data_IF_561967189904
#
_entry.id   IF_561967189904
#
_cell.length_a   1.000
_cell.length_b   1.000
_cell.length_c   1.000
_cell.angle_alpha   90.00
_cell.angle_beta   90.00
_cell.angle_gamma   90.00
#
_symmetry.space_group_name_H-M   'P 1'
#
loop_
_entity.id
_entity.type
_entity.pdbx_description
1 polymer ?
#
# COMPACT_ATOMS: atom_id res chain seq x y z
N UNK A 1 8.25 17.14 22.94
CA UNK A 1 6.77 16.52 23.27
C UNK A 1 6.04 17.54 22.45
N UNK A 2 5.20 16.66 21.70
CA UNK A 2 4.13 17.19 20.12
C UNK A 2 3.03 17.43 20.79
N UNK A 3 2.53 18.93 20.70
CA UNK A 3 1.91 19.60 21.16
C UNK A 3 -0.03 19.34 21.32
N UNK A 4 -0.93 18.95 21.61
CA UNK A 4 -2.30 18.74 21.11
C UNK A 4 -2.88 19.59 20.29
N UNK A 5 -3.29 18.94 19.07
CA UNK A 5 -3.71 20.05 17.90
C UNK A 5 -5.02 21.09 18.24
N UNK A 6 -5.42 20.59 19.52
CA UNK A 6 -6.39 22.13 20.00
C UNK A 6 -5.23 23.19 20.23
N UNK A 7 -4.23 23.23 20.06
CA UNK A 7 -2.87 24.45 20.26
C UNK A 7 -2.37 24.50 18.98
N UNK A 8 -3.11 23.96 18.22
CA UNK A 8 -2.31 24.43 16.46
C UNK A 8 -1.11 23.57 15.56
N UNK A 9 -1.19 22.08 16.44
CA UNK A 9 0.02 21.41 16.47
C UNK A 9 -0.47 20.17 15.35
N UNK A 10 -0.01 19.46 14.72
CA UNK A 10 -0.69 18.32 13.53
C UNK A 10 -0.42 17.25 14.00
N UNK A 11 0.42 17.14 15.37
CA UNK A 11 0.66 15.43 15.95
C UNK A 11 -0.14 15.44 16.76
N UNK A 12 -1.05 14.44 16.69
CA UNK A 12 -2.60 14.16 17.76
C UNK A 12 -1.56 12.40 18.11
N UNK A 13 -0.58 12.76 19.10
CA UNK A 13 0.39 11.49 19.26
C UNK A 13 0.41 10.96 20.60
N UNK A 14 -0.24 9.71 20.98
CA UNK A 14 -0.08 9.52 21.90
C UNK A 14 1.18 8.55 22.37
N UNK A 15 2.18 7.96 21.34
CA UNK A 15 2.86 7.56 21.59
C UNK A 15 4.07 7.73 20.65
N UNK A 16 5.49 7.92 20.22
CA UNK A 16 5.75 8.14 19.50
C UNK A 16 7.48 7.23 19.73
N UNK A 17 7.95 6.08 19.60
CA UNK A 17 8.74 5.47 19.74
C UNK A 17 9.96 5.26 18.60
N UNK A 18 10.89 5.61 18.54
CA UNK A 18 12.09 4.76 17.28
C UNK A 18 12.82 3.54 18.38
N UNK A 19 13.10 2.66 17.90
CA UNK A 19 13.82 1.54 18.41
C UNK A 19 14.45 0.56 17.13
N UNK A 20 15.21 0.28 17.21
CA UNK A 20 16.33 -1.12 16.86
C UNK A 20 14.91 -2.00 16.29
N UNK A 21 15.14 -2.31 14.66
CA UNK A 21 14.33 -3.38 14.36
C UNK A 21 14.84 -4.93 14.84
N UNK A 22 14.02 -5.35 14.99
CA UNK A 22 14.59 -6.43 16.16
C UNK A 22 14.31 -7.80 15.54
N UNK A 23 14.24 -7.70 13.71
CA UNK A 23 14.44 -8.78 12.71
C UNK A 23 15.54 -8.28 12.18
N UNK A 24 15.80 -7.27 11.79
CA UNK A 24 16.94 -6.30 10.80
C UNK A 24 17.62 -5.61 11.88
N UNK A 25 18.95 -5.81 12.44
CA UNK A 25 19.64 -5.57 13.80
C UNK A 25 20.16 -4.24 13.40
N UNK A 26 20.76 -3.84 11.48
CA UNK A 26 21.12 -2.41 11.47
C UNK A 26 19.95 -1.03 11.02
N UNK A 27 18.62 -1.50 11.02
CA UNK A 27 17.78 -0.69 10.83
C UNK A 27 16.82 -0.72 12.08
N UNK A 28 16.43 1.08 11.77
CA UNK A 28 15.78 1.22 13.05
C UNK A 28 14.34 1.40 12.43
N UNK A 29 13.12 1.15 13.39
CA UNK A 29 11.89 1.12 13.28
C UNK A 29 10.98 2.43 14.13
N UNK A 30 10.51 3.07 13.41
CA UNK A 30 9.88 4.37 13.96
C UNK A 30 8.46 4.08 13.81
N UNK A 31 7.63 3.93 14.80
CA UNK A 31 6.41 3.63 15.76
C UNK A 31 5.47 4.80 15.97
N UNK A 32 4.68 5.55 15.68
CA UNK A 32 3.53 6.69 15.60
C UNK A 32 2.08 6.12 15.97
N UNK A 33 1.98 6.23 17.38
CA UNK A 33 0.77 6.10 17.80
C UNK A 33 0.08 6.96 18.03
N UNK A 34 -1.19 7.74 17.37
CA UNK A 34 -1.91 8.65 17.63
C UNK A 34 -3.16 8.10 18.70
N UNK A 35 -4.09 8.93 18.98
CA UNK A 35 -5.16 8.67 20.09
C UNK A 35 -5.72 8.48 19.40
N UNK A 36 -6.64 7.44 20.14
CA UNK A 36 -7.42 6.48 19.01
C UNK A 36 -8.38 6.87 18.29
N UNK A 37 -8.81 8.16 18.62
CA UNK A 37 -10.31 9.02 17.39
C UNK A 37 -9.43 9.54 16.37
N UNK A 38 -8.13 9.94 16.40
CA UNK A 38 -7.04 10.54 15.45
C UNK A 38 -6.75 9.67 13.92
N UNK A 39 -6.64 8.74 13.94
CA UNK A 39 -6.56 7.99 12.87
C UNK A 39 -5.70 6.71 13.24
N UNK A 40 -5.19 5.52 12.32
CA UNK A 40 -4.45 4.41 12.69
C UNK A 40 -2.84 5.10 12.71
N UNK A 41 -2.33 3.92 13.40
CA UNK A 41 -0.50 4.12 13.23
C UNK A 41 -0.16 4.11 12.52
N UNK A 42 0.67 4.35 12.23
CA UNK A 42 1.83 4.78 11.45
C UNK A 42 3.50 4.43 11.72
N UNK A 43 4.23 3.47 10.92
CA UNK A 43 5.11 3.28 11.22
C UNK A 43 6.09 2.87 9.72
N UNK A 44 7.28 3.30 10.28
CA UNK A 44 8.77 2.82 9.13
C UNK A 44 9.90 2.53 9.63
N UNK A 45 10.58 1.78 8.64
CA UNK A 45 11.78 1.03 8.66
C UNK A 45 12.94 1.73 7.61
N UNK A 46 13.94 1.73 8.35
CA UNK A 46 14.86 2.08 7.44
C UNK A 46 16.39 2.17 8.32
N UNK A 47 17.61 1.77 7.76
CA UNK A 47 18.99 1.60 7.76
C UNK A 47 19.43 2.87 8.43
N UNK A 48 18.89 4.35 8.05
CA UNK A 48 19.12 5.97 8.37
C UNK A 48 17.80 5.32 9.77
N UNK A 49 18.18 5.58 11.05
CA UNK A 49 17.68 6.33 12.01
C UNK A 49 16.92 7.52 11.18
N UNK A 50 17.28 8.80 11.26
CA UNK A 50 16.43 9.83 10.55
C UNK A 50 15.21 9.56 9.40
N UNK A 51 15.99 9.35 8.60
CA UNK A 51 14.57 8.53 7.20
C UNK A 51 13.72 7.71 8.13
N UNK A 52 14.04 7.00 8.60
CA UNK A 52 12.88 6.71 9.53
C UNK A 52 11.70 7.32 10.54
N UNK A 53 12.49 7.66 11.21
CA UNK A 53 12.12 9.06 11.97
C UNK A 53 10.65 9.53 10.86
N UNK A 54 11.50 10.46 9.63
CA UNK A 54 10.90 11.19 8.69
C UNK A 54 9.94 10.37 8.05
N UNK A 55 10.25 9.26 7.56
CA UNK A 55 8.93 8.84 7.23
C UNK A 55 8.03 7.92 7.88
N UNK A 56 7.89 7.74 9.18
CA UNK A 56 7.26 8.02 10.31
C UNK A 56 5.95 8.80 10.47
N UNK A 57 6.46 10.04 10.32
CA UNK A 57 6.33 11.53 10.27
C UNK A 57 5.09 12.06 9.16
N UNK A 58 5.52 11.11 8.16
CA UNK A 58 5.21 11.35 6.84
C UNK A 58 4.19 10.52 6.74
N UNK A 59 3.86 9.26 7.02
CA UNK A 59 2.61 8.09 7.21
C UNK A 59 1.63 9.43 8.23
N UNK A 60 1.85 9.75 9.15
CA UNK A 60 1.62 9.77 10.27
C UNK A 60 0.95 11.22 9.68
N UNK A 61 1.20 12.47 9.35
CA UNK A 61 0.68 13.15 8.59
C UNK A 61 -0.55 13.18 7.56
N UNK A 62 0.20 12.61 6.57
CA UNK A 62 -0.77 11.78 5.69
C UNK A 62 -2.43 10.79 6.24
N UNK A 63 -2.35 10.27 7.49
CA UNK A 63 -3.01 9.61 7.66
C UNK A 63 -4.53 10.00 8.62
N UNK A 64 -3.70 11.07 9.14
CA UNK A 64 -4.43 12.08 10.19
C UNK A 64 -4.93 13.47 9.19
N UNK A 65 -4.24 13.68 8.02
CA UNK A 65 -5.07 14.69 7.15
C UNK A 65 -6.22 14.27 6.50
N UNK A 66 -5.92 12.62 6.48
CA UNK A 66 -7.34 12.03 5.34
C UNK A 66 -8.36 11.65 6.97
N UNK A 67 -7.88 11.16 7.84
CA UNK A 67 -8.80 10.51 8.90
C UNK A 67 -9.91 11.90 9.34
N UNK A 68 -9.64 13.00 9.84
CA UNK A 68 -9.51 13.86 10.00
C UNK A 68 -10.43 14.96 9.30
N UNK A 69 -10.02 15.29 8.18
CA UNK A 69 -10.92 16.24 7.00
C UNK A 69 -12.10 15.75 6.72
N UNK A 70 -12.07 14.55 6.94
CA UNK A 70 -13.90 13.56 6.47
C UNK A 70 -14.96 14.39 7.17
N UNK A 71 -14.59 14.47 8.62
CA UNK A 71 -15.69 14.99 9.73
C UNK A 71 -15.88 16.29 9.06
N UNK A 72 -14.74 16.93 8.62
CA UNK A 72 -15.25 18.55 8.41
C UNK A 72 -15.57 18.99 7.16
N UNK A 73 -15.54 18.37 5.94
CA UNK A 73 -15.96 18.53 5.33
C UNK A 73 -16.53 17.57 4.00
N UNK A 74 -17.09 16.26 4.29
CA UNK A 74 -17.93 15.09 4.26
C UNK A 74 -19.15 15.07 2.76
N UNK A 75 -20.11 16.41 2.63
CA UNK A 75 -20.62 17.28 2.05
C UNK A 75 -20.08 18.06 1.14
N UNK A 76 -18.95 18.30 0.93
CA UNK A 76 -18.27 19.04 -0.51
C UNK A 76 -17.25 18.23 -1.12
N UNK A 77 -17.52 18.79 -3.06
CA UNK A 77 -16.36 18.51 -3.58
C UNK A 77 -15.35 19.00 -3.72
N UNK A 78 -14.48 18.02 -3.97
CA UNK A 78 -12.50 18.82 -4.40
C UNK A 78 -12.25 18.53 -5.44
N UNK A 79 -11.28 19.29 -5.92
CA UNK A 79 -11.00 19.85 -7.45
C UNK A 79 -9.88 18.38 -7.28
N UNK A 80 -10.06 17.70 -8.91
CA UNK A 80 -8.98 16.48 -8.87
C UNK A 80 -8.23 16.63 -10.51
N UNK A 81 -7.34 16.34 -10.92
CA UNK A 81 -6.93 16.96 -12.41
C UNK A 81 -6.41 15.60 -12.76
N UNK A 82 -7.29 15.52 -14.25
CA UNK A 82 -6.62 14.17 -14.81
C UNK A 82 -5.18 14.29 -15.07
N UNK A 83 -4.29 13.29 -14.91
CA UNK A 83 -3.09 13.20 -14.89
C UNK A 83 -2.62 13.55 -16.35
N UNK A 84 -3.70 12.65 -17.34
CA UNK A 84 -3.33 12.35 -18.63
C UNK A 84 -3.94 13.73 -19.69
N UNK A 85 -4.80 14.32 -19.67
CA UNK A 85 -5.55 15.55 -20.20
C UNK A 85 -5.11 16.48 -19.64
N UNK A 86 -5.07 16.92 -17.99
CA UNK A 86 -4.62 18.05 -17.56
C UNK A 86 -6.35 18.84 -17.38
N UNK A 87 -7.13 17.99 -17.22
CA UNK A 87 -8.40 18.68 -17.16
C UNK A 87 -8.66 18.35 -15.63
N UNK A 88 -10.11 19.65 -14.85
CA UNK A 88 -10.17 19.78 -13.76
C UNK A 88 -11.76 18.66 -13.76
N UNK A 89 -11.75 17.39 -12.38
CA UNK A 89 -12.56 17.02 -12.09
C UNK A 89 -13.01 17.48 -10.82
N UNK A 90 -14.61 17.34 -10.19
CA UNK A 90 -15.37 17.44 -9.50
C UNK A 90 -15.44 15.87 -8.50
N UNK A 91 -14.54 15.68 -7.32
CA UNK A 91 -14.98 14.44 -6.83
C UNK A 91 -15.80 14.58 -5.33
N UNK A 92 -16.70 13.64 -5.55
CA UNK A 92 -17.07 13.64 -3.27
C UNK A 92 -15.91 13.18 -2.33
N UNK A 93 -15.96 13.83 -1.47
CA UNK A 93 -15.14 13.80 -0.68
C UNK A 93 -15.03 12.56 0.01
N UNK A 94 -16.09 11.88 0.07
CA UNK A 94 -16.38 10.70 0.49
C UNK A 94 -15.08 9.25 -0.18
N UNK A 95 -15.04 9.62 -1.51
CA UNK A 95 -14.13 8.89 -2.63
C UNK A 95 -12.72 9.09 -2.04
N UNK A 96 -12.53 10.02 -1.72
CA UNK A 96 -11.07 10.85 -1.22
C UNK A 96 -10.42 10.41 0.17
N UNK A 97 -11.11 10.73 0.98
CA UNK A 97 -11.44 10.56 2.43
C UNK A 97 -11.17 9.39 3.06
N UNK A 98 -10.91 9.38 4.37
CA UNK A 98 -11.31 7.82 5.20
C UNK A 98 -12.58 8.07 6.31
N UNK A 99 -13.46 7.38 5.24
CA UNK A 99 -14.84 7.52 5.46
C UNK A 99 -15.44 5.94 6.44
N UNK A 100 -14.35 5.57 6.67
CA UNK A 100 -14.46 3.67 7.45
C UNK A 100 -15.16 4.10 8.74
N UNK A 101 -15.63 4.54 9.19
CA UNK A 101 -16.00 5.00 10.63
C UNK A 101 -17.28 5.73 10.91
N UNK A 102 -17.32 6.22 9.31
CA UNK A 102 -18.93 6.79 9.31
C UNK A 102 -19.79 5.76 9.44
N UNK A 103 -20.84 6.38 10.31
CA UNK A 103 -22.03 5.35 11.16
C UNK A 103 -23.38 4.67 10.01
N UNK A 104 -22.89 6.23 9.09
CA UNK A 104 -24.28 6.45 8.13
C UNK A 104 -23.99 5.35 6.55
N UNK A 105 -22.61 5.30 6.82
CA UNK A 105 -21.62 4.65 5.47
C UNK A 105 -21.85 3.10 5.64
N UNK A 106 -21.69 2.93 7.40
CA UNK A 106 -22.03 1.75 7.35
C UNK A 106 -23.33 1.04 7.32
N UNK A 107 -24.01 1.81 8.15
CA UNK A 107 -25.58 1.40 8.48
C UNK A 107 -25.97 1.21 6.67
N UNK A 108 -25.46 1.77 5.55
CA UNK A 108 -26.33 1.80 4.84
C UNK A 108 -25.95 0.35 3.70
N UNK A 109 -24.46 -0.44 4.27
CA UNK A 109 -23.97 -1.13 3.39
C UNK A 109 -23.60 -0.43 2.20
N UNK A 110 -23.20 0.71 1.79
CA UNK A 110 -22.84 1.13 0.36
C UNK A 110 -20.84 1.54 0.65
N UNK A 111 -20.71 0.09 0.60
CA UNK A 111 -19.03 -0.60 0.27
C UNK A 111 -18.14 0.26 -0.99
N UNK A 112 -19.23 0.44 -1.46
CA UNK A 112 -18.76 1.04 -3.33
C UNK A 112 -18.10 2.21 -3.19
N UNK A 113 -18.17 2.90 -1.86
CA UNK A 113 -18.06 4.39 -1.33
C UNK A 113 -16.81 4.32 -0.58
N UNK A 114 -16.55 3.18 -0.30
CA UNK A 114 -15.03 3.20 1.05
C UNK A 114 -14.22 3.77 0.04
N UNK A 115 -13.74 4.50 0.98
CA UNK A 115 -11.85 4.83 0.36
C UNK A 115 -10.81 4.68 1.74
N UNK A 116 -10.01 4.30 1.08
CA UNK A 116 -8.97 3.87 1.68
C UNK A 116 -7.47 4.76 1.65
N UNK A 117 -6.27 4.56 2.25
CA UNK A 117 -5.40 4.97 2.15
C UNK A 117 -4.49 4.82 0.61
N UNK A 118 -5.43 3.99 -0.13
CA UNK A 118 -4.64 3.76 -1.47
C UNK A 118 -4.43 4.76 -2.14
N UNK A 119 -2.91 5.03 -2.75
CA UNK A 119 -2.65 6.15 -3.99
C UNK A 119 -1.99 7.40 -2.97
N UNK A 120 -2.16 7.61 -1.82
CA UNK A 120 -1.98 8.27 -0.84
C UNK A 120 -0.18 8.72 -1.01
N UNK A 121 0.00 10.16 -0.96
CA UNK A 121 1.45 10.51 -0.33
C UNK A 121 1.68 11.31 0.48
N UNK A 122 2.65 11.47 1.84
CA UNK A 122 2.84 12.87 1.57
C UNK A 122 4.53 13.13 2.20
N UNK A 123 4.71 13.99 1.60
CA UNK A 123 6.20 14.41 1.46
C UNK A 123 6.44 16.03 1.11
N UNK A 124 7.32 16.62 1.80
CA UNK A 124 7.31 17.91 1.47
C UNK A 124 7.88 18.72 0.51
N UNK A 125 8.10 17.89 -0.91
CA UNK A 125 7.94 18.06 -2.16
C UNK A 125 6.58 17.36 -2.89
N UNK A 126 5.91 18.28 -3.64
CA UNK A 126 4.84 18.26 -4.33
C UNK A 126 5.29 17.11 -5.47
N UNK A 127 6.40 17.06 -6.63
CA UNK A 127 6.93 16.18 -6.78
C UNK A 127 6.91 14.66 -6.91
N UNK A 128 7.67 14.60 -5.62
CA UNK A 128 7.95 13.63 -4.55
C UNK A 128 6.25 13.09 -3.86
N UNK A 129 5.75 13.87 -3.24
CA UNK A 129 4.08 13.40 -2.93
C UNK A 129 3.09 12.62 -4.11
N UNK A 130 3.52 13.25 -5.19
CA UNK A 130 2.60 13.46 -6.87
C UNK A 130 3.23 11.85 -6.97
N UNK A 131 4.60 11.89 -7.31
CA UNK A 131 5.19 10.88 -7.61
C UNK A 131 4.76 9.11 -7.13
N UNK A 132 5.04 9.16 -5.43
CA UNK A 132 5.04 8.11 -4.65
C UNK A 132 3.34 7.73 -4.65
N UNK A 133 2.59 8.75 -4.59
CA UNK A 133 0.87 8.73 -4.60
C UNK A 133 0.82 8.07 -5.61
N UNK A 134 1.40 8.17 -6.76
CA UNK A 134 1.20 7.22 -8.47
C UNK A 134 1.32 5.96 -8.45
N UNK A 135 2.49 5.55 -7.95
CA UNK A 135 3.55 4.34 -7.50
C UNK A 135 2.58 3.48 -6.84
N UNK A 136 1.98 4.02 -5.72
CA UNK A 136 1.01 3.57 -4.92
C UNK A 136 -0.13 3.00 -5.60
N UNK A 137 -1.01 4.00 -6.36
CA UNK A 137 -2.13 3.59 -7.37
C UNK A 137 -1.66 2.75 -7.63
N UNK A 138 -0.82 2.72 -9.06
CA UNK A 138 -0.72 1.29 -9.89
C UNK A 138 -0.33 0.29 -8.74
N UNK A 139 0.31 0.24 -7.78
CA UNK A 139 0.88 -0.85 -6.84
C UNK A 139 -0.90 -1.85 -6.63
N UNK A 140 -1.08 -0.91 -5.98
CA UNK A 140 -2.84 -1.40 -5.73
C UNK A 140 -3.32 -1.80 -6.58
N UNK A 141 -3.49 -1.43 -7.67
CA UNK A 141 -4.18 -1.99 -9.15
C UNK A 141 -3.37 -3.37 -9.43
N UNK A 142 -2.05 -3.41 -9.26
CA UNK A 142 -1.25 -4.47 -9.95
C UNK A 142 -1.84 -5.71 -8.72
N UNK A 143 -2.12 -5.70 -7.83
CA UNK A 143 -2.44 -6.41 -6.65
C UNK A 143 -3.49 -7.07 -6.93
N UNK A 144 -4.59 -6.30 -6.79
CA UNK A 144 -5.75 -6.66 -7.16
C UNK A 144 -6.32 -7.39 -8.11
N UNK A 145 -5.63 -6.65 -9.30
CA UNK A 145 -5.74 -7.53 -10.69
C UNK A 145 -5.11 -8.79 -10.48
N UNK A 146 -4.19 -8.99 -9.91
CA UNK A 146 -3.45 -10.31 -9.60
C UNK A 146 -4.61 -11.04 -8.73
N UNK A 147 -4.73 -10.77 -7.65
CA UNK A 147 -5.72 -11.46 -6.91
C UNK A 147 -7.25 -11.75 -7.63
N UNK A 148 -7.70 -11.11 -8.55
CA UNK A 148 -8.79 -11.47 -8.69
C UNK A 148 -9.01 -12.28 -10.65
N UNK A 149 -7.56 -12.01 -11.33
CA UNK A 149 -7.54 -13.25 -11.82
C UNK A 149 -6.76 -14.50 -11.82
N UNK A 150 -5.67 -14.25 -10.59
CA UNK A 150 -4.76 -15.71 -10.32
C UNK A 150 -3.64 -15.35 -11.60
N UNK A 151 -3.56 -14.50 -12.41
CA UNK A 151 -2.45 -14.53 -13.27
C UNK A 151 -1.34 -15.05 -12.82
N UNK A 152 -0.21 -15.96 -13.84
CA UNK A 152 0.78 -16.42 -12.91
C UNK A 152 1.94 -14.88 -13.12
N UNK A 153 2.87 -15.01 -12.23
CA UNK A 153 3.49 -14.14 -12.28
C UNK A 153 4.80 -14.22 -12.54
N UNK A 154 6.11 -13.48 -13.03
CA UNK A 154 7.87 -13.72 -13.57
C UNK A 154 8.22 -13.97 -12.18
N UNK A 155 8.89 -15.16 -12.00
CA UNK A 155 9.47 -15.13 -10.78
C UNK A 155 10.63 -13.91 -10.70
N UNK A 156 11.52 -13.49 -9.74
CA UNK A 156 12.20 -12.78 -9.62
C UNK A 156 13.36 -13.64 -9.15
N UNK A 157 14.86 -14.27 -9.56
CA UNK A 157 15.75 -15.08 -8.73
C UNK A 157 16.24 -14.76 -7.88
N UNK A 158 16.77 -15.03 -6.24
CA UNK A 158 17.27 -14.19 -5.58
C UNK A 158 18.67 -14.67 -5.55
N UNK A 159 19.02 -15.40 -6.28
CA UNK A 159 21.05 -15.07 -6.46
C UNK A 159 21.11 -14.38 -7.54
N UNK A 160 20.19 -13.30 -8.42
CA UNK A 160 20.52 -12.16 -9.04
C UNK A 160 21.01 -10.96 -8.15
N UNK A 161 20.27 -10.66 -6.71
CA UNK A 161 19.82 -9.85 -5.75
C UNK A 161 21.40 -9.62 -5.20
N UNK A 162 22.14 -10.58 -5.10
CA UNK A 162 23.63 -11.01 -4.39
C UNK A 162 24.61 -9.31 -4.38
N UNK A 163 24.28 -9.29 -6.30
CA UNK A 163 24.88 -7.89 -6.75
C UNK A 163 24.27 -6.59 -6.49
N UNK A 164 23.72 -6.24 -5.76
CA UNK A 164 22.28 -5.29 -5.59
C UNK A 164 22.12 -5.16 -3.85
N UNK A 165 23.72 -4.95 -3.04
CA UNK A 165 23.59 -4.57 -1.96
C UNK A 165 22.39 -4.99 -0.93
N UNK A 166 21.31 -6.18 -1.03
CA UNK A 166 20.37 -6.79 -0.55
C UNK A 166 20.41 -7.75 -0.29
N UNK A 167 22.26 -8.89 -0.16
CA UNK A 167 22.68 -9.44 0.58
C UNK A 167 22.42 -9.48 1.82
N UNK A 168 22.78 -8.69 2.33
CA UNK A 168 22.61 -8.94 4.17
C UNK A 168 21.43 -8.95 4.58
N UNK A 169 20.05 -7.94 3.52
CA UNK A 169 18.68 -7.98 4.11
C UNK A 169 18.15 -9.74 3.59
N UNK A 170 18.87 -10.40 2.47
CA UNK A 170 18.63 -12.15 2.43
C UNK A 170 18.89 -12.42 3.88
N UNK A 171 20.20 -12.46 3.79
CA UNK A 171 20.85 -13.36 4.70
C UNK A 171 20.06 -13.19 6.18
N UNK A 172 19.54 -11.92 6.93
CA UNK A 172 19.36 -11.93 7.99
C UNK A 172 18.08 -12.35 7.20
N UNK A 173 16.73 -11.78 6.78
CA UNK A 173 15.77 -12.75 6.15
C UNK A 173 15.63 -14.50 6.80
N UNK A 174 16.77 -14.93 6.09
CA UNK A 174 17.12 -16.62 6.46
C UNK A 174 16.87 -17.17 8.06
N UNK A 175 17.21 -16.13 8.93
CA UNK A 175 17.28 -16.42 10.02
C UNK A 175 15.85 -16.49 10.60
N UNK A 176 15.13 -16.12 10.15
CA UNK A 176 13.61 -15.66 10.63
C UNK A 176 12.13 -16.46 10.03
N UNK A 177 12.70 -16.89 8.48
CA UNK A 177 11.58 -17.41 7.50
C UNK A 177 12.62 -18.32 6.85
N UNK A 178 11.81 -19.49 6.45
CA UNK A 178 12.13 -20.58 5.64
C UNK A 178 12.67 -20.27 4.19
N UNK A 179 12.00 -19.67 3.67
CA UNK A 179 11.99 -19.37 2.28
C UNK A 179 11.47 -17.87 1.93
N UNK A 180 11.80 -17.53 0.91
CA UNK A 180 11.43 -16.22 0.44
C UNK A 180 11.23 -16.37 -0.85
N UNK A 181 10.40 -15.50 -1.74
CA UNK A 181 9.73 -15.56 -2.87
C UNK A 181 9.61 -14.68 -3.42
N UNK A 182 9.98 -13.92 -5.04
CA UNK A 182 9.54 -12.71 -5.23
C UNK A 182 8.73 -12.52 -6.73
N UNK A 183 8.05 -12.08 -6.66
CA UNK A 183 7.39 -12.44 -8.08
C UNK A 183 7.20 -10.32 -8.90
N UNK A 184 7.05 -10.67 -10.33
CA UNK A 184 7.15 -9.44 -10.52
C UNK A 184 5.23 -9.57 -11.34
N UNK A 185 4.00 -8.87 -10.34
CA UNK A 185 3.32 -8.78 -10.79
C UNK A 185 2.82 -7.47 -11.64
N UNK A 186 3.40 -6.45 -12.24
CA UNK A 186 3.38 -5.29 -13.25
C UNK A 186 2.09 -5.52 -13.71
N UNK A 187 1.80 -4.77 -14.16
CA UNK A 187 0.69 -4.39 -15.01
C UNK A 187 0.69 -4.16 -16.36
N UNK A 188 1.95 -2.92 -16.16
CA UNK A 188 2.46 -2.52 -17.39
C UNK A 188 4.14 -2.55 -17.46
N UNK A 189 4.78 -2.21 -18.68
CA UNK A 189 6.90 -2.49 -18.51
C UNK A 189 6.92 -1.20 -17.80
N UNK A 190 6.17 -0.12 -17.92
CA UNK A 190 6.85 1.27 -17.27
C UNK A 190 6.97 0.88 -15.63
N UNK A 191 5.78 0.71 -15.27
CA UNK A 191 5.93 0.57 -13.61
C UNK A 191 6.49 -0.90 -13.08
N UNK A 192 7.64 -1.09 -12.10
CA UNK A 192 7.85 -2.65 -11.45
C UNK A 192 6.88 -2.33 -10.74
N UNK A 193 6.09 -3.40 -10.23
CA UNK A 193 5.97 -4.12 -8.83
C UNK A 193 5.99 -5.08 -8.37
N UNK A 194 6.38 -5.67 -7.38
CA UNK A 194 7.41 -6.37 -7.43
C UNK A 194 6.76 -6.70 -5.94
N UNK A 195 5.94 -8.24 -5.69
CA UNK A 195 5.37 -9.14 -4.54
C UNK A 195 6.22 -10.20 -3.99
N UNK A 196 6.33 -9.60 -2.58
CA UNK A 196 7.64 -10.75 -2.18
C UNK A 196 6.65 -11.19 -0.95
N UNK A 197 6.94 -12.45 -1.19
CA UNK A 197 6.34 -13.58 -0.09
C UNK A 197 7.07 -14.48 0.99
N UNK A 198 7.14 -14.61 2.28
CA UNK A 198 8.06 -15.04 3.34
C UNK A 198 7.31 -16.20 3.83
N UNK A 199 7.76 -17.33 4.02
CA UNK A 199 7.41 -18.47 4.49
C UNK A 199 8.16 -18.72 5.43
N UNK A 200 7.79 -19.33 6.45
CA UNK A 200 7.81 -19.41 7.85
C UNK A 200 7.11 -20.01 9.11
N UNK A 201 7.48 -20.75 9.33
CA UNK A 201 6.32 -22.08 10.63
C UNK A 201 6.15 -20.67 11.74
N UNK A 202 6.99 -20.01 12.45
CA UNK A 202 7.10 -18.84 13.17
C UNK A 202 6.92 -17.90 12.73
N UNK A 203 7.06 -17.67 11.50
CA UNK A 203 6.86 -15.83 10.44
C UNK A 203 6.49 -15.63 9.37
N UNK A 204 5.98 -15.30 9.04
CA UNK A 204 5.34 -15.07 8.01
C UNK A 204 5.01 -13.54 7.50
N UNK A 205 5.07 -13.40 6.05
CA UNK A 205 4.71 -12.22 6.12
C UNK A 205 4.77 -11.94 4.00
N UNK A 206 4.01 -10.96 3.71
CA UNK A 206 3.74 -10.23 2.61
C UNK A 206 4.05 -8.57 2.49
N UNK A 207 4.79 -8.46 1.47
CA UNK A 207 5.47 -7.42 1.34
C UNK A 207 5.73 -6.85 -0.59
N UNK A 208 4.92 -5.73 -0.52
CA UNK A 208 4.55 -4.93 -2.38
C UNK A 208 5.10 -4.04 -2.12
N UNK A 209 5.75 -3.67 -3.38
CA UNK A 209 6.41 -2.31 -3.94
C UNK A 209 6.59 -1.89 -5.11
N UNK A 210 5.98 -1.10 -5.50
CA UNK A 210 6.53 -0.25 -7.23
C UNK A 210 7.14 0.87 -7.32
N UNK A 211 7.91 0.56 -8.47
CA UNK A 211 9.30 1.47 -8.61
C UNK A 211 9.15 2.26 -10.22
N UNK A 212 9.53 2.66 -10.27
CA UNK A 212 10.19 2.60 -12.08
C UNK A 212 11.16 1.35 -12.32
N UNK A 213 11.90 1.39 -11.11
CA UNK A 213 12.99 -0.06 -11.45
C UNK A 213 13.11 -0.99 -10.61
N UNK A 214 13.29 -2.48 -10.84
CA UNK A 214 13.44 -3.51 -10.32
C UNK A 214 14.04 -2.97 -9.15
N UNK A 215 15.00 -2.52 -9.12
CA UNK A 215 16.34 -2.68 -7.99
C UNK A 215 15.44 -1.79 -6.69
N UNK A 216 14.73 -0.81 -6.90
CA UNK A 216 14.17 0.05 -5.99
C UNK A 216 12.95 -0.57 -5.37
N UNK A 217 11.91 -1.58 -6.65
CA UNK A 217 10.61 -2.20 -6.07
C UNK A 217 11.27 -3.37 -5.29
N UNK A 218 11.92 -4.06 -5.35
CA UNK A 218 12.60 -5.15 -5.03
C UNK A 218 13.07 -4.79 -3.65
N UNK A 219 13.71 -3.48 -2.90
CA UNK A 219 13.80 -3.10 -2.24
C UNK A 219 12.56 -2.84 -0.95
N UNK A 220 12.10 -1.61 -1.47
CA UNK A 220 11.06 -1.57 -1.08
C UNK A 220 9.88 -2.84 -0.50
N UNK A 221 9.33 -3.92 -1.38
CA UNK A 221 8.64 -5.19 -1.21
C UNK A 221 9.63 -5.68 0.18
N UNK A 222 10.90 -6.16 -0.05
CA UNK A 222 11.53 -6.47 0.99
C UNK A 222 11.28 -6.00 2.67
N UNK A 223 11.81 -4.21 2.87
CA UNK A 223 11.40 -3.56 4.01
C UNK A 223 9.62 -3.73 4.21
N UNK A 224 9.51 -3.60 3.86
CA UNK A 224 7.53 -4.02 3.69
C UNK A 224 7.30 -5.21 4.33
N UNK A 225 7.92 -6.31 4.25
CA UNK A 225 7.71 -7.73 4.74
C UNK A 225 8.79 -7.82 6.34
N UNK A 226 8.94 -6.99 6.48
CA UNK A 226 9.92 -6.36 7.75
C UNK A 226 8.97 -5.81 8.83
N UNK A 227 8.47 -4.83 8.38
CA UNK A 227 7.59 -3.60 9.07
C UNK A 227 6.39 -5.04 9.20
N UNK A 228 6.10 -5.08 8.73
CA UNK A 228 4.52 -5.93 8.51
C UNK A 228 5.17 -7.07 9.89
N UNK A 229 6.12 -7.91 9.92
CA UNK A 229 6.65 -8.74 10.97
C UNK A 229 6.81 -8.26 12.51
N UNK A 230 7.15 -7.13 12.40
CA UNK A 230 7.36 -6.43 13.74
C UNK A 230 6.42 -5.38 13.82
N UNK A 231 5.64 -5.16 13.13
CA UNK A 231 4.03 -4.80 13.66
C UNK A 231 3.40 -5.59 14.51
N UNK A 232 3.64 -6.86 14.18
CA UNK A 232 2.80 -7.83 14.97
C UNK A 232 2.20 -7.74 16.29
N UNK A 233 1.12 -6.82 16.31
CA UNK A 233 0.60 -6.68 18.04
C UNK A 233 -0.03 -7.95 18.28
N UNK A 234 0.15 -8.71 19.03
CA UNK A 234 -1.37 -9.64 19.53
C UNK A 234 -2.40 -9.15 19.83
N UNK A 235 -2.74 -9.65 18.94
CA UNK A 235 -4.12 -9.53 18.50
C UNK A 235 -4.88 -10.03 19.98
N UNK A 236 -5.11 -8.67 21.02
CA UNK A 236 -5.40 -9.45 22.10
C UNK A 236 -6.76 -10.50 22.15
N UNK A 237 -6.89 -11.46 22.13
CA UNK A 237 -8.00 -12.64 22.38
C UNK A 237 -9.61 -11.93 22.39
N UNK A 238 -10.10 -11.05 22.30
CA UNK A 238 -10.81 -10.60 22.18
C UNK A 238 -11.90 -11.25 20.67
N UNK A 239 -11.06 -11.36 20.24
CA UNK A 239 -11.57 -11.92 18.44
C UNK A 239 -11.96 -13.73 18.18
N UNK A 240 -12.16 -14.20 19.82
CA UNK A 240 -12.46 -15.61 19.21
C UNK A 240 -13.84 -15.70 18.70
N UNK A 241 -14.19 -16.14 18.07
CA UNK A 241 -15.46 -16.81 17.95
C UNK A 241 -16.61 -15.60 17.13
N UNK A 242 -16.43 -14.62 16.40
CA UNK A 242 -17.01 -13.73 15.80
C UNK A 242 -16.68 -14.68 13.95
N UNK A 243 -17.97 -14.58 13.37
CA UNK A 243 -18.20 -15.22 12.25
C UNK A 243 -17.03 -14.51 11.45
N UNK A 244 -16.77 -15.48 10.44
CA UNK A 244 -15.95 -14.98 9.33
C UNK A 244 -16.72 -13.07 8.63
N UNK A 245 -17.68 -13.45 8.27
CA UNK A 245 -18.68 -11.87 8.39
C UNK A 245 -18.62 -10.94 8.70
N UNK A 246 -18.50 -11.24 10.17
CA UNK A 246 -18.26 -9.85 11.28
C UNK A 246 -17.24 -9.30 11.81
N UNK A 247 -16.31 -9.91 11.19
CA UNK A 247 -14.67 -9.06 11.16
C UNK A 247 -14.62 -7.69 10.84
N UNK A 248 -14.03 -6.95 11.22
CA UNK A 248 -14.09 -5.66 10.92
C UNK A 248 -12.84 -5.73 9.59
N UNK A 249 -12.86 -5.30 8.15
CA UNK A 249 -12.44 -5.12 7.67
C UNK A 249 -10.71 -4.89 7.22
N UNK A 250 -10.98 -3.84 8.33
CA UNK A 250 -9.06 -3.09 8.34
C UNK A 250 -8.41 -4.52 9.43
N UNK A 251 -9.06 -5.29 10.26
CA UNK A 251 -8.54 -6.49 11.34
C UNK A 251 -8.64 -7.75 10.36
N UNK A 252 -9.26 -7.78 9.25
CA UNK A 252 -9.11 -8.89 8.86
C UNK A 252 -8.13 -9.56 7.57
N UNK A 253 -7.59 -8.77 7.16
CA UNK A 253 -6.00 -9.16 6.64
C UNK A 253 -4.82 -9.81 7.90
N UNK A 254 -4.98 -9.10 9.08
CA UNK A 254 -4.09 -9.45 9.89
C UNK A 254 -4.34 -10.57 10.84
N UNK A 255 -6.07 -11.03 10.72
CA UNK A 255 -6.87 -12.09 11.43
C UNK A 255 -6.46 -13.22 9.81
N UNK A 256 -6.73 -12.98 9.09
CA UNK A 256 -6.10 -14.15 7.91
C UNK A 256 -4.77 -14.82 7.97
N UNK A 257 -3.95 -13.51 7.82
CA UNK A 257 -2.51 -14.10 7.89
C UNK A 257 -2.09 -15.00 8.97
N UNK A 258 -2.82 -14.88 10.43
CA UNK A 258 -2.47 -15.28 11.67
C UNK A 258 -2.79 -17.15 11.90
N UNK A 259 -4.24 -17.14 10.62
CA UNK A 259 -4.96 -18.34 10.99
C UNK A 259 -4.40 -19.20 10.03
N UNK A 260 -4.17 -18.51 8.98
CA UNK A 260 -2.94 -19.36 7.67
C UNK A 260 -1.86 -19.80 8.11
N UNK A 261 -1.78 -21.28 8.22
CA UNK A 261 -0.23 -21.90 8.18
C UNK A 261 0.34 -21.85 7.21
N UNK A 262 1.44 -22.53 6.67
CA UNK A 262 2.61 -22.04 6.00
C UNK A 262 2.03 -22.53 4.70
N UNK A 263 1.87 -24.03 4.73
CA UNK A 263 1.17 -24.97 3.34
C UNK A 263 0.12 -23.79 3.06
N UNK A 264 -0.88 -23.56 3.53
CA UNK A 264 -1.93 -22.42 3.46
C UNK A 264 -1.86 -21.32 2.37
N UNK A 265 -1.14 -20.35 3.42
CA UNK A 265 -0.18 -19.45 2.83
C UNK A 265 0.04 -19.76 1.27
N UNK A 266 0.94 -20.68 1.23
CA UNK A 266 1.79 -21.09 -0.09
C UNK A 266 0.69 -21.69 -0.83
N UNK A 267 -0.41 -22.60 -0.65
CA UNK A 267 -1.60 -22.70 -1.25
C UNK A 267 -2.46 -20.84 -1.90
N UNK A 268 -2.38 -20.12 -1.28
CA UNK A 268 -3.46 -19.19 -1.35
C UNK A 268 -2.67 -18.26 -2.77
N UNK A 269 -0.81 -17.95 -2.96
CA UNK A 269 -0.34 -17.83 -3.94
C UNK A 269 -0.27 -18.74 -5.17
N UNK A 270 0.00 -19.87 -4.95
CA UNK A 270 0.26 -20.92 -5.53
C UNK A 270 0.34 -20.38 -7.51
N UNK A 271 -0.98 -19.80 -7.52
CA UNK A 271 -1.46 -19.15 -8.99
C UNK A 271 -0.07 -18.44 -9.60
N UNK A 272 0.81 -17.44 -8.70
CA UNK A 272 1.76 -16.68 -8.90
C UNK A 272 3.03 -17.70 -9.77
N UNK A 273 3.59 -18.77 -9.19
CA UNK A 273 4.36 -19.50 -9.67
C UNK A 273 4.40 -20.10 -11.37
N UNK A 274 5.24 -19.78 -11.94
CA UNK A 274 5.67 -19.59 -13.66
C UNK A 274 7.27 -20.18 -13.61
N UNK A 275 6.88 -20.75 -14.97
CA UNK A 275 8.08 -21.23 -15.24
C UNK A 275 9.19 -20.08 -16.01
N UNK A 276 8.39 -18.88 -15.80
CA UNK A 276 8.95 -17.69 -16.70
C UNK A 276 9.87 -16.66 -15.66
N UNK A 277 10.73 -16.49 -15.99
CA UNK A 277 11.76 -15.40 -14.78
C UNK A 277 12.06 -14.04 -15.23
N UNK A 278 12.10 -13.02 -14.45
CA UNK A 278 12.63 -11.68 -15.14
C UNK A 278 14.19 -12.38 -15.34
N UNK A 279 14.51 -11.40 -16.53
CA UNK A 279 15.58 -11.63 -17.27
C UNK A 279 17.19 -10.30 -16.66
N UNK A 280 18.13 -10.92 -16.18
CA UNK A 280 19.24 -10.42 -15.48
C UNK A 280 19.14 -8.96 -16.08
N UNK A 281 19.11 -8.74 -16.84
CA UNK A 281 19.55 -7.39 -17.52
C UNK A 281 18.45 -6.56 -17.22
N UNK A 282 16.92 -7.04 -17.22
CA UNK A 282 15.99 -6.05 -16.77
C UNK A 282 15.98 -5.47 -15.15
N UNK A 283 16.67 -6.60 -14.37
CA UNK A 283 17.04 -6.19 -12.51
C UNK A 283 17.91 -4.87 -13.03
N UNK A 284 19.13 -4.74 -13.39
CA UNK A 284 20.28 -3.88 -13.79
C UNK A 284 19.71 -2.24 -14.88
N UNK A 285 18.87 -2.19 -15.35
CA UNK A 285 18.00 -1.03 -15.77
C UNK A 285 17.37 -0.29 -14.33
N UNK A 286 18.23 1.44 -14.42
CA UNK A 286 18.14 2.30 -13.65
C UNK A 286 17.34 3.27 -14.33
N UNK A 287 15.95 3.18 -14.80
CA UNK A 287 15.19 3.87 -15.06
C UNK A 287 14.86 5.34 -14.27
N UNK A 288 15.54 6.08 -13.66
CA UNK A 288 15.06 7.40 -13.14
C UNK A 288 14.38 8.66 -13.95
N UNK A 289 12.91 8.37 -13.46
CA UNK A 289 12.09 8.80 -14.57
C UNK A 289 11.56 10.51 -14.65
N UNK A 290 12.20 11.35 -13.92
CA UNK A 290 11.55 12.41 -13.34
C UNK A 290 11.02 13.40 -14.59
N UNK A 291 11.97 13.40 -15.04
CA UNK A 291 11.84 14.21 -16.83
C UNK A 291 10.68 13.90 -17.52
N UNK A 292 10.26 12.88 -17.52
CA UNK A 292 8.91 12.61 -18.40
C UNK A 292 7.88 12.07 -17.65
N UNK A 293 7.77 12.61 -16.49
CA UNK A 293 6.69 11.60 -15.78
C UNK A 293 5.10 11.69 -16.47
N UNK A 294 4.86 13.05 -16.45
CA UNK A 294 3.38 12.65 -16.72
C UNK A 294 3.26 12.46 -18.39
N UNK A 295 4.56 12.29 -19.16
CA UNK A 295 4.13 11.46 -20.54
C UNK A 295 4.22 10.39 -20.14
N UNK A 296 5.04 9.27 -19.88
CA UNK A 296 4.82 8.10 -18.64
C UNK A 296 3.43 7.65 -18.34
N UNK A 297 2.76 8.53 -17.04
CA UNK A 297 1.72 8.40 -17.15
C UNK A 297 0.38 8.56 -18.05
N UNK A 298 0.81 9.31 -18.88
CA UNK A 298 -0.41 9.30 -20.04
C UNK A 298 -0.38 8.22 -21.08
N UNK A 299 1.17 7.47 -20.92
CA UNK A 299 1.33 6.49 -21.42
C UNK A 299 0.75 5.06 -21.02
N UNK A 300 1.19 5.13 -19.53
CA UNK A 300 -0.13 4.09 -19.09
C UNK A 300 -1.12 3.99 -18.46
N UNK A 301 -2.00 5.35 -18.57
CA UNK A 301 -3.36 5.28 -18.82
C UNK A 301 -3.81 5.16 -20.09
N UNK A 302 -3.40 5.07 -21.12
CA UNK A 302 -3.58 4.44 -22.45
C UNK A 302 -3.83 3.52 -22.46
N UNK A 303 -2.52 2.91 -22.00
CA UNK A 303 -2.32 1.38 -22.20
C UNK A 303 -3.61 0.19 -21.25
N UNK A 304 -4.02 1.00 -20.07
CA UNK A 304 -4.31 0.56 -18.93
C UNK A 304 -5.94 0.62 -19.05
N UNK A 305 -6.38 1.72 -19.59
CA UNK A 305 -7.39 1.99 -19.99
C UNK A 305 -8.25 2.98 -18.90
N UNK A 306 -7.39 3.47 -18.23
CA UNK A 306 -7.57 3.94 -17.00
C UNK A 306 -7.37 5.73 -16.62
N UNK A 307 -8.06 6.17 -16.22
CA UNK A 307 -7.89 7.85 -15.62
C UNK A 307 -6.92 8.14 -14.64
N UNK A 308 -6.13 8.62 -14.30
CA UNK A 308 -5.82 9.10 -13.04
C UNK A 308 -5.68 10.24 -12.56
N UNK A 309 -6.18 10.40 -11.46
CA UNK A 309 -6.78 12.04 -10.97
C UNK A 309 -6.21 12.24 -9.65
N UNK A 310 -5.28 13.12 -9.75
CA UNK A 310 -4.85 13.85 -9.17
C UNK A 310 -5.17 14.58 -7.44
N UNK A 311 -5.53 14.99 -6.65
CA UNK A 311 -6.29 15.19 -5.32
C UNK A 311 -5.31 15.94 -4.63
N UNK A 312 -5.44 16.86 -4.45
CA UNK A 312 -4.75 17.83 -3.34
C UNK A 312 -5.54 17.21 -1.89
N UNK A 313 -4.92 16.98 -0.56
CA UNK A 313 -5.52 17.36 0.70
C UNK A 313 -5.21 18.32 0.85
N UNK A 314 -5.52 18.88 1.67
CA UNK A 314 -4.88 20.01 3.03
C UNK A 314 -4.50 19.37 4.09
N UNK A 315 -3.19 19.90 4.51
CA UNK A 315 -2.90 18.75 6.01
C UNK A 315 -3.31 19.95 6.77
N UNK A 316 -3.70 19.11 7.87
CA UNK A 316 -4.44 19.61 9.13
C UNK A 316 -3.51 20.87 9.49
N UNK A 317 -2.39 20.65 9.51
CA UNK A 317 -1.70 22.30 10.01
C UNK A 317 -0.83 23.10 8.76
N UNK A 318 -1.24 24.11 8.38
CA UNK A 318 -1.07 25.05 7.30
C UNK A 318 0.73 25.28 8.11
N UNK A 319 1.17 24.97 8.76
CA UNK A 319 2.68 24.75 9.11
C UNK A 319 3.63 23.95 9.07
N UNK A 320 2.85 22.55 8.53
CA UNK A 320 3.72 21.91 8.25
C UNK A 320 3.53 21.78 6.40
N UNK A 321 4.93 21.54 6.33
CA UNK A 321 5.31 21.95 5.05
C UNK A 321 5.34 20.56 4.03
N UNK A 322 4.34 19.82 4.50
CA UNK A 322 3.73 18.12 3.91
C UNK A 322 3.25 18.63 3.21
N UNK A 323 2.83 18.01 2.05
CA UNK A 323 1.95 17.78 0.76
C UNK A 323 1.47 16.43 0.69
N UNK A 324 0.21 16.65 1.17
CA UNK A 324 -0.69 15.65 0.71
C UNK A 324 -1.61 15.27 -0.23
N UNK A 325 -1.53 14.65 -1.01
CA UNK A 325 -2.31 14.29 -2.18
C UNK A 325 -2.77 12.93 -2.40
N UNK A 326 -3.54 12.53 -3.23
CA UNK A 326 -4.17 11.02 -3.67
C UNK A 326 -3.97 11.07 -4.86
N UNK A 327 -3.93 10.11 -5.28
CA UNK A 327 -3.92 9.57 -6.51
C UNK A 327 -5.13 8.46 -6.73
N UNK A 328 -5.82 8.62 -7.62
CA UNK A 328 -7.03 7.36 -7.64
C UNK A 328 -7.44 7.75 -9.36
N UNK A 329 -8.57 6.11 -9.35
CA UNK A 329 -8.74 6.10 -10.63
C UNK A 329 -10.41 5.99 -10.82
N UNK A 330 -10.85 6.36 -11.87
CA UNK A 330 -12.46 6.33 -12.22
C UNK A 330 -12.85 4.56 -12.49
N UNK A 331 -11.63 4.06 -13.22
CA UNK A 331 -12.21 2.83 -14.12
C UNK A 331 -11.65 1.53 -13.04
N UNK A 332 -10.08 1.85 -12.02
CA UNK A 332 -9.95 0.71 -11.77
C UNK A 332 -10.26 0.74 -10.20
N UNK A 333 -9.68 -0.25 -9.56
CA UNK A 333 -9.94 -0.75 -8.29
C UNK A 333 -9.81 0.73 -7.13
N UNK A 334 -10.85 0.95 -6.24
CA UNK A 334 -11.01 2.26 -5.88
C UNK A 334 -10.69 2.24 -4.04
N UNK A 335 -10.58 0.95 -3.50
CA UNK A 335 -9.97 0.17 -2.04
C UNK A 335 -9.48 -0.77 -2.23
N UNK A 336 -9.00 -1.55 -1.07
CA UNK A 336 -8.02 -2.62 -1.01
C UNK A 336 -9.32 -3.97 -0.34
N UNK A 337 -10.40 -3.64 -0.30
CA UNK A 337 -11.71 -4.37 0.51
C UNK A 337 -12.17 -5.29 -0.49
N UNK A 338 -11.42 -6.34 -1.10
CA UNK A 338 -11.59 -7.14 -2.41
C UNK A 338 -12.48 -7.86 -2.45
N UNK A 339 -13.05 -7.97 -1.08
CA UNK A 339 -14.48 -9.07 -0.91
C UNK A 339 -15.84 -7.75 -1.39
N UNK A 340 -15.48 -6.44 -1.67
CA UNK A 340 -16.64 -5.66 -1.92
C UNK A 340 -16.10 -5.09 -3.19
N UNK A 341 -15.30 -5.45 -4.05
CA UNK A 341 -15.48 -5.12 -5.35
C UNK A 341 -16.30 -5.59 -6.23
N UNK A 342 -17.52 -5.03 -6.71
CA UNK A 342 -17.85 -5.64 -8.09
C UNK A 342 -16.54 -5.49 -9.57
N UNK A 343 -16.70 -6.59 -9.40
CA UNK A 343 -16.14 -6.50 -11.13
C UNK A 343 -16.26 -6.15 -11.94
N UNK A 344 -17.74 -6.09 -11.93
CA UNK A 344 -18.39 -5.55 -13.28
C UNK A 344 -17.91 -3.98 -13.35
N UNK A 345 -17.51 -2.90 -12.67
CA UNK A 345 -17.10 -1.79 -12.41
C UNK A 345 -15.65 -1.35 -12.62
N UNK A 346 -14.91 -2.16 -12.65
CA UNK A 346 -13.32 -2.33 -13.10
C UNK A 346 -12.82 -2.55 -14.48
N UNK A 347 -12.37 -1.73 -15.23
CA UNK A 347 -12.31 -1.70 -16.21
C UNK A 347 -11.18 -2.48 -16.85
N UNK A 348 -9.95 -3.08 -15.97
CA UNK A 348 -8.89 -3.53 -16.70
C UNK A 348 -9.45 -5.42 -16.09
N UNK A 349 -10.31 -5.82 -15.69
CA UNK A 349 -11.41 -6.87 -15.08
C UNK A 349 -12.20 -7.07 -16.42
N UNK A 350 -12.81 -6.56 -16.60
CA UNK A 350 -13.63 -6.66 -18.00
C UNK A 350 -13.08 -6.53 -19.11
N UNK A 351 -12.10 -6.04 -19.60
CA UNK A 351 -11.26 -6.35 -20.76
C UNK A 351 -10.42 -7.87 -20.04
N UNK A 352 -9.89 -8.58 -19.02
CA UNK A 352 -9.94 -9.70 -19.14
C UNK A 352 -10.71 -10.67 -19.27
N UNK A 353 -10.03 -11.70 -20.25
CA UNK A 353 -10.72 -12.62 -21.02
C UNK A 353 -10.39 -13.90 -20.59
N UNK A 354 -10.09 -14.49 -19.41
CA UNK A 354 -10.22 -14.91 -18.42
C UNK A 354 -10.82 -15.27 -17.52
N UNK A 355 -10.83 -16.26 -17.04
CA UNK A 355 -11.71 -16.68 -15.61
C UNK A 355 -11.64 -15.60 -14.74
N UNK A 356 -12.57 -14.67 -14.25
CA UNK A 356 -12.22 -14.22 -12.49
C UNK A 356 -12.35 -15.31 -11.30
N UNK A 357 -11.56 -15.00 -10.34
CA UNK A 357 -11.36 -16.05 -9.23
C UNK A 357 -11.67 -14.61 -7.34
N UNK A 358 -11.83 -15.34 -6.53
CA UNK A 358 -11.63 -14.72 -5.17
C UNK A 358 -12.52 -13.60 -5.16
N UNK A 359 -13.60 -13.71 -5.96
CA UNK A 359 -15.22 -12.67 -5.81
C UNK A 359 -15.73 -13.14 -4.51
N UNK A 360 -15.42 -11.74 -3.86
CA UNK A 360 -16.48 -11.89 -2.34
C UNK A 360 -15.00 -12.21 -1.22
N UNK A 361 -14.13 -12.98 -1.87
CA UNK A 361 -12.56 -13.23 -0.60
C UNK A 361 -12.14 -11.83 -0.34
N UNK A 362 -11.51 -11.59 0.67
CA UNK A 362 -10.53 -10.69 1.04
C UNK A 362 -9.01 -10.57 0.54
N UNK A 363 -7.95 -10.07 0.60
CA UNK A 363 -6.51 -10.44 0.09
C UNK A 363 -6.38 -10.84 1.84
N UNK A 364 -5.53 -11.99 1.74
CA UNK A 364 -5.01 -12.28 3.26
C UNK A 364 -3.71 -11.43 4.18
N UNK A 365 -3.44 -10.33 3.38
CA UNK A 365 -2.56 -9.52 3.69
C UNK A 365 -3.11 -8.04 3.45
N UNK A 366 -3.27 -6.69 4.35
CA UNK A 366 -3.41 -5.46 4.16
C UNK A 366 -2.31 -4.25 4.20
#
# INVERSE_FOLDING_TARGET
>A
MLKNPINGTPFMVERFQVKQNSFLLDYFQSDIIPYSENGPPASAIDFDKSRSIKAAIGEHIERVSVFNNYSRFKDQLIEGINMSSGEVELFPLYRILLNWNDPILRKLNLYNIYSDTCGMASHSSSQQSINSAFLECIERQSLLFSWFTKSPAKRICLKYLKNMDLEHILKMSNIHVDEIHMYDISLCDEVKVVMTIAFGDQTKGVGISADWNYQSAIKGSLKEIFQYITVKQPIKNSYTQKNEDSVDPLLYSHYFMEKLNKDELRSEFRYLESSDQVGSESLKEDKTNSDEFYNTVKLISSKLEMDFNLCYIPALDGRSNSKVVKVMTNRGFHHMYAAKIDPNEISILKSYQGRLHNIGKMLPFG
#
